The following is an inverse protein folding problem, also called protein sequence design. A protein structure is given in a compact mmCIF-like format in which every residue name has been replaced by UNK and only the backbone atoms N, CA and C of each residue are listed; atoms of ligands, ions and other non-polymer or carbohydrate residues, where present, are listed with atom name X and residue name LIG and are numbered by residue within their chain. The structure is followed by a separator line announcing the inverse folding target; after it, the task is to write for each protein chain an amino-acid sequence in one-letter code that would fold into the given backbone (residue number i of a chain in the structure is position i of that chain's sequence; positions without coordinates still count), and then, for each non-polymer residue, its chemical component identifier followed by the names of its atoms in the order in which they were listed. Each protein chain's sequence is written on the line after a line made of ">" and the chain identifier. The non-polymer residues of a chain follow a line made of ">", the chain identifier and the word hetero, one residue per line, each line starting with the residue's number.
data_IF_249665143757
#
_entry.id   IF_249665143757
#
_cell.length_a   1.000
_cell.length_b   1.000
_cell.length_c   1.000
_cell.angle_alpha   90.00
_cell.angle_beta   90.00
_cell.angle_gamma   90.00
#
_symmetry.space_group_name_H-M   'P 1'
#
loop_
_entity.id
_entity.type
_entity.pdbx_description
1 polymer ?
#
# COMPACT_ATOMS: atom_id res chain seq x y z
N UNK A 1 2.96 -19.19 1.11
CA UNK A 1 4.12 -19.39 1.17
C UNK A 1 3.96 -20.23 2.25
N UNK A 2 4.67 -21.18 2.66
CA UNK A 2 4.37 -22.20 3.75
C UNK A 2 6.07 -22.63 4.37
N UNK A 3 5.56 -21.92 5.56
CA UNK A 3 6.93 -22.59 6.74
C UNK A 3 7.24 -24.09 6.94
N UNK A 4 7.82 -24.88 6.78
CA UNK A 4 8.23 -26.34 7.17
C UNK A 4 8.39 -26.61 8.12
N UNK A 5 7.38 -27.94 8.77
CA UNK A 5 7.77 -28.28 10.20
C UNK A 5 9.11 -27.97 10.53
N UNK A 6 9.00 -27.59 11.70
CA UNK A 6 10.60 -27.41 12.84
C UNK A 6 11.13 -28.79 13.34
N UNK A 7 12.61 -29.11 12.45
CA UNK A 7 13.41 -30.11 12.72
C UNK A 7 13.32 -30.87 14.01
N UNK A 8 13.24 -30.27 15.28
CA UNK A 8 13.05 -30.24 16.96
C UNK A 8 12.07 -30.80 17.16
N UNK A 9 10.68 -30.10 16.24
CA UNK A 9 9.85 -30.14 17.29
C UNK A 9 8.42 -30.42 16.01
N UNK A 10 8.18 -31.79 16.17
CA UNK A 10 7.31 -32.46 15.39
C UNK A 10 5.96 -32.31 15.74
N UNK A 11 5.65 -31.80 17.09
CA UNK A 11 4.46 -31.20 17.03
C UNK A 11 3.95 -29.72 16.69
N UNK A 12 5.35 -29.00 15.96
CA UNK A 12 5.19 -27.81 15.36
C UNK A 12 4.48 -28.08 13.95
N UNK A 13 3.19 -28.07 13.46
CA UNK A 13 2.79 -28.07 12.19
C UNK A 13 3.48 -27.46 11.23
N UNK A 14 3.88 -27.50 10.23
CA UNK A 14 3.65 -26.62 9.05
C UNK A 14 3.05 -25.42 9.00
N UNK A 15 2.90 -23.96 8.87
CA UNK A 15 2.51 -22.70 8.54
C UNK A 15 2.45 -22.51 7.46
N UNK A 16 1.13 -22.38 6.76
CA UNK A 16 0.72 -22.22 5.48
C UNK A 16 0.11 -20.14 5.59
N UNK A 17 0.80 -19.87 4.69
CA UNK A 17 0.89 -18.32 4.61
C UNK A 17 0.21 -17.67 3.48
N UNK A 18 -0.91 -16.94 3.28
CA UNK A 18 -1.12 -16.71 1.36
C UNK A 18 -1.70 -14.93 1.86
N UNK A 19 -0.34 -14.71 1.43
CA UNK A 19 -0.48 -13.12 1.67
C UNK A 19 0.08 -12.67 0.51
N UNK A 20 -1.06 -11.38 -0.60
CA UNK A 20 -0.78 -10.20 -1.18
C UNK A 20 -0.37 -8.65 -0.75
N UNK A 21 0.53 -8.45 -1.03
CA UNK A 21 1.01 -6.88 -1.19
C UNK A 21 1.06 -6.64 -2.32
N UNK A 22 1.13 -5.01 -2.41
CA UNK A 22 1.30 -4.02 -3.37
C UNK A 22 2.16 -3.89 -3.52
N UNK A 23 3.89 -3.86 -2.93
CA UNK A 23 5.15 -4.28 -3.25
C UNK A 23 5.70 -5.46 -2.68
N UNK A 24 6.62 -5.95 -3.71
CA UNK A 24 7.49 -7.34 -3.12
C UNK A 24 7.61 -7.23 -1.28
N UNK A 25 8.32 -5.95 -0.77
CA UNK A 25 8.22 -6.04 0.46
C UNK A 25 7.17 -5.33 1.78
N UNK A 26 5.96 -5.54 1.38
CA UNK A 26 4.72 -5.38 2.09
C UNK A 26 4.43 -6.92 1.59
N UNK A 27 4.30 -7.45 1.29
CA UNK A 27 4.17 -8.92 1.12
C UNK A 27 4.83 -9.42 1.80
N UNK A 28 6.19 -9.22 1.76
CA UNK A 28 7.30 -10.30 2.59
C UNK A 28 7.10 -9.47 4.34
N UNK A 29 6.47 -8.60 4.68
CA UNK A 29 6.03 -8.04 5.77
C UNK A 29 5.13 -8.96 6.38
N UNK A 30 3.75 -8.47 5.42
CA UNK A 30 2.65 -9.23 5.83
C UNK A 30 2.26 -10.70 5.83
N UNK A 31 3.70 -11.20 4.90
CA UNK A 31 3.42 -12.81 5.24
C UNK A 31 4.28 -12.85 6.59
N UNK A 32 5.35 -12.21 7.07
CA UNK A 32 5.98 -12.75 8.34
C UNK A 32 4.95 -12.32 9.47
N UNK A 33 4.35 -11.08 9.28
CA UNK A 33 3.12 -10.95 10.90
C UNK A 33 2.04 -11.76 10.43
N UNK A 34 1.13 -12.80 9.79
CA UNK A 34 0.77 -13.78 9.33
C UNK A 34 1.21 -14.88 10.01
N UNK A 35 2.74 -15.01 9.82
CA UNK A 35 2.97 -16.44 9.88
C UNK A 35 3.35 -16.78 11.90
N UNK A 36 3.45 -15.41 12.18
CA UNK A 36 3.48 -15.31 14.04
C UNK A 36 2.24 -15.55 14.28
N UNK A 37 1.27 -14.67 13.64
CA UNK A 37 0.19 -14.94 14.04
C UNK A 37 -0.60 -16.28 14.20
N UNK A 38 -0.35 -16.78 13.17
CA UNK A 38 -0.44 -18.57 12.92
C UNK A 38 0.34 -19.06 13.54
N UNK A 39 1.02 -19.17 14.22
CA UNK A 39 2.33 -19.80 15.12
C UNK A 39 2.06 -19.59 16.21
N UNK A 40 1.79 -18.51 17.05
CA UNK A 40 0.76 -17.82 18.24
C UNK A 40 -0.46 -18.99 18.98
N UNK A 41 -1.55 -18.84 17.11
CA UNK A 41 -2.55 -19.21 17.64
C UNK A 41 -2.95 -20.68 17.50
N UNK A 42 -1.43 -21.41 16.77
CA UNK A 42 -1.02 -23.10 16.75
C UNK A 42 -0.89 -23.19 18.46
N UNK A 43 -0.04 -22.83 19.17
CA UNK A 43 1.10 -22.48 20.23
C UNK A 43 1.08 -21.81 21.24
N UNK A 44 -0.16 -21.79 21.60
CA UNK A 44 -0.55 -20.95 23.08
C UNK A 44 -0.28 -21.20 24.39
N UNK A 45 0.27 -22.44 24.86
CA UNK A 45 1.12 -22.34 26.34
C UNK A 45 2.36 -22.53 25.65
N UNK A 46 3.04 -22.36 24.58
CA UNK A 46 4.77 -22.10 24.15
C UNK A 46 4.56 -20.96 24.07
N UNK A 47 3.84 -20.01 23.84
CA UNK A 47 4.23 -18.49 23.81
C UNK A 47 3.75 -18.15 25.24
N UNK A 48 2.62 -18.38 25.84
CA UNK A 48 2.81 -18.05 27.39
C UNK A 48 3.66 -18.63 28.11
N UNK A 49 4.14 -19.64 27.88
CA UNK A 49 5.50 -19.75 28.81
C UNK A 49 6.95 -19.48 28.98
N UNK A 50 7.18 -19.28 27.35
CA UNK A 50 8.54 -18.17 26.45
C UNK A 50 7.98 -17.69 25.67
N UNK A 51 7.43 -15.94 25.79
CA UNK A 51 6.99 -14.83 25.31
C UNK A 51 8.10 -14.99 24.00
N UNK A 52 7.72 -15.44 22.61
CA UNK A 52 8.66 -15.15 21.17
C UNK A 52 9.35 -14.10 21.28
N UNK A 53 10.65 -14.08 21.80
CA UNK A 53 11.51 -12.91 21.90
C UNK A 53 12.04 -12.44 20.39
N UNK A 54 10.93 -11.53 19.76
CA UNK A 54 10.96 -10.92 18.41
C UNK A 54 11.63 -9.74 18.47
N UNK A 55 12.30 -9.48 19.36
CA UNK A 55 13.47 -8.13 20.20
C UNK A 55 14.29 -8.73 21.09
N UNK A 56 15.50 -9.08 20.47
CA UNK A 56 16.95 -8.92 21.51
C UNK A 56 16.90 -7.83 22.62
N UNK A 57 17.34 -8.45 23.52
CA UNK A 57 18.21 -7.94 24.70
C UNK A 57 19.01 -8.68 25.10
N UNK A 58 20.13 -8.59 24.89
CA UNK A 58 21.09 -9.68 24.92
C UNK A 58 21.79 -9.48 26.59
N UNK A 59 21.15 -8.41 27.09
CA UNK A 59 21.70 -8.53 28.88
C UNK A 59 20.78 -9.66 29.74
N UNK A 60 21.61 -10.42 30.51
CA UNK A 60 20.84 -10.74 31.57
C UNK A 60 20.61 -9.60 32.67
N UNK A 61 20.96 -8.92 32.81
CA UNK A 61 21.21 -7.32 33.65
C UNK A 61 20.47 -6.37 33.26
N UNK A 62 19.50 -6.33 32.13
CA UNK A 62 18.57 -5.71 31.62
C UNK A 62 17.17 -5.87 32.86
N UNK A 63 16.71 -4.97 33.67
CA UNK A 63 15.14 -4.75 34.13
C UNK A 63 14.69 -5.24 34.04
N UNK A 64 14.05 -5.29 32.43
CA UNK A 64 13.09 -5.93 31.74
C UNK A 64 13.24 -7.62 31.60
N UNK A 65 14.76 -8.47 31.69
CA UNK A 65 14.88 -9.50 31.84
C UNK A 65 13.86 -10.43 32.96
N UNK A 66 13.64 -9.83 33.71
CA UNK A 66 12.97 -10.17 34.94
C UNK A 66 12.06 -10.56 34.93
N UNK A 67 11.06 -9.24 33.43
CA UNK A 67 9.62 -9.43 32.98
C UNK A 67 9.33 -10.43 31.94
N UNK A 68 10.42 -11.39 31.35
CA UNK A 68 10.39 -12.69 30.83
C UNK A 68 10.55 -14.16 31.26
N UNK A 69 11.23 -14.02 32.34
CA UNK A 69 10.98 -15.28 33.38
C UNK A 69 9.46 -15.27 33.48
N UNK A 70 8.53 -16.48 32.86
CA UNK A 70 7.31 -16.81 33.16
C UNK A 70 7.63 -18.07 34.70
N UNK A 71 7.63 -17.03 35.22
CA UNK A 71 7.23 -18.44 36.73
C UNK A 71 6.53 -19.58 36.35
N UNK A 72 6.60 -20.61 36.91
CA UNK A 72 6.11 -22.17 36.18
C UNK A 72 4.20 -21.49 36.96
N UNK A 73 3.64 -21.33 36.12
CA UNK A 73 2.50 -20.54 36.63
C UNK A 73 1.44 -21.31 35.97
N UNK A 74 1.33 -22.31 36.06
CA UNK A 74 0.65 -23.50 36.13
C UNK A 74 -0.60 -23.57 36.96
N UNK A 75 -0.42 -23.01 38.29
CA UNK A 75 -1.46 -23.04 39.21
C UNK A 75 -2.07 -21.12 39.74
N UNK A 76 -3.41 -21.41 39.84
CA UNK A 76 -4.03 -20.33 39.84
C UNK A 76 -3.92 -19.98 41.60
N UNK A 77 -2.71 -19.72 41.96
CA UNK A 77 -2.79 -20.82 43.65
C UNK A 77 -1.74 -20.08 43.82
N UNK A 78 -0.96 -18.89 43.25
CA UNK A 78 0.14 -18.13 43.71
C UNK A 78 -0.10 -16.71 44.77
N UNK A 79 0.87 -16.75 45.11
CA UNK A 79 0.64 -15.05 46.60
C UNK A 79 0.13 -14.41 45.87
N UNK A 80 -0.73 -13.10 46.08
CA UNK A 80 -1.02 -11.82 45.67
C UNK A 80 -0.02 -11.19 44.99
N UNK A 81 1.80 -11.76 45.46
CA UNK A 81 2.43 -10.76 45.09
C UNK A 81 2.67 -11.07 43.86
N UNK A 82 2.65 -12.71 42.96
CA UNK A 82 2.79 -12.64 41.80
C UNK A 82 1.59 -12.60 41.03
N UNK A 83 0.56 -12.27 41.20
CA UNK A 83 -0.73 -11.62 40.90
C UNK A 83 -0.87 -10.36 40.40
N UNK A 84 -0.10 -9.52 41.28
CA UNK A 84 0.57 -7.86 40.85
C UNK A 84 1.28 -7.92 40.19
N UNK A 85 2.59 -9.05 39.96
CA UNK A 85 3.50 -8.59 39.19
C UNK A 85 3.34 -9.30 37.86
N UNK A 86 2.34 -10.50 37.65
CA UNK A 86 1.42 -10.91 36.37
C UNK A 86 0.99 -9.43 35.35
N UNK A 87 0.10 -8.85 36.72
CA UNK A 87 -0.98 -7.70 36.21
C UNK A 87 -0.15 -6.32 35.55
N UNK A 88 1.15 -6.31 36.19
CA UNK A 88 1.87 -4.85 35.77
C UNK A 88 2.50 -5.49 34.91
N UNK A 89 3.03 -6.83 34.76
CA UNK A 89 3.55 -6.92 33.19
C UNK A 89 2.69 -7.29 31.71
N UNK A 90 1.89 -7.66 32.18
CA UNK A 90 0.27 -7.17 31.41
C UNK A 90 0.20 -5.86 30.60
N UNK A 91 -0.15 -5.01 31.72
CA UNK A 91 -0.35 -3.63 31.31
C UNK A 91 0.97 -3.16 31.18
N UNK A 92 2.29 -3.20 30.97
CA UNK A 92 3.32 -3.33 30.43
C UNK A 92 3.46 -3.55 28.56
N UNK A 93 3.20 -4.97 29.01
CA UNK A 93 2.96 -5.13 26.90
C UNK A 93 1.84 -4.80 26.32
N UNK A 94 0.83 -4.64 27.13
CA UNK A 94 -0.47 -3.75 26.96
C UNK A 94 0.17 -2.35 26.05
N UNK A 95 0.60 -1.29 27.32
CA UNK A 95 1.08 -0.16 26.81
C UNK A 95 1.65 -0.10 25.89
N UNK A 96 2.79 -0.84 25.88
CA UNK A 96 4.01 -1.08 24.14
C UNK A 96 3.13 -1.60 23.01
N UNK A 97 1.90 -2.40 22.90
CA UNK A 97 1.59 -2.77 22.02
C UNK A 97 0.89 -1.57 21.62
N UNK A 98 -0.14 -0.93 22.47
CA UNK A 98 -0.30 0.48 22.03
C UNK A 98 -0.07 1.56 21.24
N UNK A 99 1.34 1.56 22.26
CA UNK A 99 2.16 2.90 21.57
C UNK A 99 2.35 2.49 20.17
N UNK A 100 3.01 0.70 19.94
CA UNK A 100 3.68 0.78 18.26
C UNK A 100 2.08 0.97 17.80
N UNK A 101 0.99 0.36 17.66
CA UNK A 101 -0.54 0.65 17.13
C UNK A 101 -0.25 2.04 16.48
N UNK A 102 -0.05 2.88 17.30
CA UNK A 102 -0.78 4.36 17.72
C UNK A 102 0.37 4.87 16.47
N UNK A 103 1.82 4.40 16.06
CA UNK A 103 2.76 4.98 15.70
C UNK A 103 2.52 4.29 14.25
N UNK A 104 2.27 3.25 14.31
CA UNK A 104 2.09 2.49 12.73
C UNK A 104 1.04 3.39 12.23
N UNK A 105 -0.58 3.91 12.86
CA UNK A 105 -1.41 4.41 12.15
C UNK A 105 -1.16 5.57 11.95
N UNK A 106 -0.31 6.05 12.41
CA UNK A 106 0.28 7.68 12.36
C UNK A 106 1.23 7.61 10.96
N UNK A 107 1.93 6.50 10.90
CA UNK A 107 3.17 6.63 9.93
C UNK A 107 1.75 6.19 8.23
N UNK A 108 0.67 5.23 8.89
CA UNK A 108 -0.07 4.60 7.97
C UNK A 108 -1.01 6.23 7.00
N UNK A 109 -1.39 6.78 7.91
CA UNK A 109 -1.57 7.77 7.70
C UNK A 109 -0.76 9.09 7.18
N UNK A 110 0.32 9.40 7.92
CA UNK A 110 1.04 9.96 6.82
C UNK A 110 1.19 9.91 5.46
N UNK A 111 0.68 8.41 4.97
CA UNK A 111 1.45 8.36 3.76
C UNK A 111 0.00 8.19 3.14
N UNK A 112 -1.29 8.02 3.44
CA UNK A 112 -1.97 8.18 2.91
C UNK A 112 -2.85 9.45 2.40
N UNK A 113 -2.34 10.36 3.22
CA UNK A 113 -2.48 12.00 3.61
C UNK A 113 -1.45 12.30 2.03
N UNK A 114 -0.28 11.78 2.17
CA UNK A 114 0.87 11.97 0.91
C UNK A 114 0.27 11.60 -0.47
N UNK A 115 -0.37 10.43 -0.27
CA UNK A 115 -0.85 9.93 -1.44
C UNK A 115 -2.44 10.76 -2.22
N UNK A 116 -3.00 11.59 -1.36
CA UNK A 116 -3.90 11.62 -1.62
C UNK A 116 -3.70 13.10 -2.07
N UNK A 117 -2.93 13.73 -1.61
CA UNK A 117 -2.22 15.14 -2.08
C UNK A 117 -1.87 15.15 -3.74
N UNK A 118 -1.28 13.94 -3.78
CA UNK A 118 -0.44 14.06 -5.31
C UNK A 118 -1.61 13.72 -6.15
N UNK A 119 -2.92 12.50 -5.98
CA UNK A 119 -3.84 12.54 -6.46
C UNK A 119 -4.47 14.16 -6.71
N UNK A 120 -4.82 14.92 -6.14
CA UNK A 120 -5.70 16.10 -6.29
C UNK A 120 -4.46 17.10 -7.30
N UNK A 121 -3.32 16.81 -6.76
CA UNK A 121 -2.51 17.57 -7.60
C UNK A 121 -2.64 16.87 -9.44
N UNK A 122 -2.38 16.04 -9.36
CA UNK A 122 -2.76 15.31 -10.74
C UNK A 122 -4.07 15.54 -11.25
N UNK A 123 -5.48 15.53 -10.64
CA UNK A 123 -6.30 15.69 -10.97
C UNK A 123 -6.24 16.92 -11.35
N UNK A 124 -6.09 18.09 -10.90
CA UNK A 124 -5.87 19.40 -11.30
C UNK A 124 -5.13 19.61 -12.84
N UNK A 125 -4.36 19.05 -12.66
CA UNK A 125 -3.05 18.91 -13.88
C UNK A 125 -4.35 18.76 -15.28
N UNK A 126 -5.09 17.33 -15.18
CA UNK A 126 -5.79 16.81 -15.95
C UNK A 126 -6.58 17.38 -16.36
N UNK A 127 -7.23 18.60 -15.51
CA UNK A 127 -8.27 19.29 -16.08
C UNK A 127 -7.90 20.68 -16.68
N UNK A 128 -6.35 20.77 -16.20
CA UNK A 128 -5.80 22.40 -16.83
C UNK A 128 -5.47 21.65 -18.61
N UNK A 129 -5.02 20.64 -18.61
CA UNK A 129 -4.67 19.72 -19.96
C UNK A 129 -5.99 19.23 -21.17
N UNK A 130 -7.50 19.39 -19.84
CA UNK A 130 -8.07 18.96 -20.61
C UNK A 130 -9.32 20.17 -21.21
N UNK A 131 -9.08 21.47 -20.61
CA UNK A 131 -9.05 22.89 -21.00
C UNK A 131 -8.29 22.92 -22.17
N UNK A 132 -6.96 22.80 -22.55
CA UNK A 132 -6.37 23.39 -23.65
C UNK A 132 -6.34 22.40 -24.28
N UNK A 133 -7.34 21.02 -25.15
CA UNK A 133 -7.17 20.02 -25.74
C UNK A 133 -8.31 20.70 -25.85
N UNK A 134 -9.72 21.13 -25.42
CA UNK A 134 -10.98 21.95 -25.82
C UNK A 134 -10.36 23.02 -26.44
N UNK A 135 -9.49 24.19 -25.98
CA UNK A 135 -9.37 24.93 -27.09
C UNK A 135 -8.72 25.18 -28.34
N UNK A 136 -8.05 24.15 -28.53
CA UNK A 136 -7.04 23.37 -29.26
C UNK A 136 -8.04 22.69 -30.56
N UNK A 137 -8.71 21.99 -29.99
CA UNK A 137 -10.03 21.26 -30.68
C UNK A 137 -10.90 22.90 -31.31
N UNK A 138 -11.40 23.66 -30.46
CA UNK A 138 -11.74 24.80 -31.42
C UNK A 138 -11.38 25.44 -32.51
N UNK A 139 -10.02 25.29 -32.24
CA UNK A 139 -9.00 26.23 -33.10
C UNK A 139 -9.06 25.50 -34.48
N UNK A 140 -8.79 24.11 -33.93
CA UNK A 140 -8.81 23.25 -35.54
C UNK A 140 -10.20 23.04 -36.05
N UNK A 141 -11.27 22.95 -35.54
CA UNK A 141 -12.47 23.16 -36.13
C UNK A 141 -12.42 24.76 -37.21
N UNK A 142 -12.00 25.51 -36.26
CA UNK A 142 -12.30 27.23 -37.66
C UNK A 142 -11.40 26.76 -38.34
N UNK A 143 -9.96 26.42 -38.25
CA UNK A 143 -8.74 26.47 -39.30
C UNK A 143 -9.50 25.36 -40.48
N UNK A 144 -10.27 24.12 -39.65
CA UNK A 144 -11.15 23.43 -40.88
C UNK A 144 -11.70 23.81 -41.66
N UNK A 145 -13.02 24.98 -41.57
CA UNK A 145 -14.13 26.33 -42.25
C UNK A 145 -13.28 26.70 -42.96
N UNK A 146 -12.35 27.06 -42.75
CA UNK A 146 -11.47 28.18 -43.25
C UNK A 146 -10.60 27.47 -44.84
N UNK A 147 -10.04 26.39 -44.28
CA UNK A 147 -9.54 25.33 -45.59
C UNK A 147 -10.56 24.93 -46.20
N UNK A 148 -11.96 24.33 -46.11
CA UNK A 148 -13.07 24.18 -46.75
C UNK A 148 -13.23 25.46 -47.71
N UNK A 149 -13.43 26.60 -47.13
CA UNK A 149 -14.07 28.26 -48.23
C UNK A 149 -13.01 27.66 -48.91
N UNK A 150 -11.65 28.33 -48.99
CA UNK A 150 -10.42 28.20 -49.82
C UNK A 150 -10.50 27.16 -50.71
N UNK A 151 -10.65 26.16 -50.41
CA UNK A 151 -10.84 24.64 -51.32
C UNK A 151 -11.97 25.00 -52.26
N UNK A 152 -13.55 25.38 -51.76
CA UNK A 152 -13.97 26.23 -52.18
C UNK A 152 -13.63 27.30 -53.70
N UNK A 153 -13.24 27.90 -53.45
CA UNK A 153 -12.76 29.13 -54.24
C UNK A 153 -12.10 28.40 -55.12
N UNK A 154 -11.00 27.73 -54.84
CA UNK A 154 -9.88 27.49 -55.76
C UNK A 154 -10.47 26.15 -56.97
N UNK A 155 -11.68 25.36 -56.13
CA UNK A 155 -12.60 24.38 -56.80
C UNK A 155 -13.29 25.68 -58.62
N UNK A 156 -13.82 26.66 -57.66
CA UNK A 156 -14.64 27.73 -58.60
C UNK A 156 -13.34 27.85 -59.84
N UNK A 157 -12.20 28.85 -58.91
CA UNK A 157 -11.44 29.54 -59.92
C UNK A 157 -10.67 28.22 -61.00
N UNK A 158 -10.59 27.06 -60.09
CA UNK A 158 -10.17 25.81 -61.70
C UNK A 158 -11.09 25.37 -63.04
N UNK A 159 -12.66 25.35 -62.14
CA UNK A 159 -13.51 25.81 -63.27
C UNK A 159 -13.65 26.87 -64.59
N UNK A 160 -13.34 27.65 -64.15
CA UNK A 160 -13.44 29.63 -64.37
C UNK A 160 -11.65 29.05 -65.73
N UNK A 161 -10.70 28.63 -64.87
CA UNK A 161 -9.85 28.17 -65.93
C UNK A 161 -9.75 27.23 -67.30
N UNK A 162 -10.98 26.13 -67.14
CA UNK A 162 -10.55 24.81 -67.60
C UNK A 162 -12.12 25.73 -68.44
N UNK A 163 -12.85 26.47 -68.44
CA UNK A 163 -14.18 26.73 -69.71
C UNK A 163 -13.51 27.72 -70.51
N UNK A 164 -12.22 28.30 -70.02
CA UNK A 164 -11.04 29.82 -70.57
C UNK A 164 -10.30 28.80 -71.75
N UNK A 165 -9.89 27.65 -71.14
CA UNK A 165 -8.97 26.71 -72.16
C UNK A 165 -9.75 26.16 -73.26
N UNK A 166 -11.00 25.55 -73.27
CA UNK A 166 -11.71 25.36 -74.04
C UNK A 166 -12.01 26.13 -74.69
N UNK A 167 -12.32 27.35 -75.03
CA UNK A 167 -12.95 28.63 -76.06
C UNK A 167 -11.64 28.90 -76.10
N UNK A 168 -10.22 28.94 -76.04
CA UNK A 168 -9.31 29.39 -76.32
C UNK A 168 -8.78 27.74 -77.66
N UNK A 169 -9.26 26.56 -77.65
CA UNK A 169 -8.95 25.59 -78.38
C UNK A 169 -10.17 25.74 -79.53
N UNK A 170 -11.18 26.59 -79.36
CA UNK A 170 -11.71 26.97 -80.50
C UNK A 170 -11.51 27.91 -81.68
N UNK A 171 -10.74 28.68 -81.22
CA UNK A 171 -9.85 29.95 -81.97
C UNK A 171 -8.92 29.81 -82.57
#
# INVERSE_FOLDING_TARGET
>A
MTIPQHPFRSQWQPIEVDVVGYRIVDTIEGAALEAIYLFCKQHPMNVAGQPIGLFPTTDPNDPEWNLRVVPESHRLEGSTEEMLRGTIRFMNVQHHFQLLLRRGMGQLTSIAQGHFRNADRQVTQIEQLQALVTEKEEIIAAREETILHREDQINQSDAMITQRNVIIEFL
#
